data_IF_354801817037
#
_entry.id   IF_354801817037
#
_cell.length_a   1.000
_cell.length_b   1.000
_cell.length_c   1.000
_cell.angle_alpha   90.00
_cell.angle_beta   90.00
_cell.angle_gamma   90.00
#
_symmetry.space_group_name_H-M   'P 1'
#
loop_
_entity.id
_entity.type
_entity.pdbx_description
1 polymer ?
#
# COMPACT_ATOMS: atom_id res chain seq x y z
N UNK A 1 -6.94 23.98 -11.98
CA UNK A 1 -7.09 24.16 -10.61
C UNK A 1 -6.20 23.31 -9.74
N UNK A 2 -5.54 24.16 -8.71
CA UNK A 2 -4.62 23.81 -7.91
C UNK A 2 -5.57 23.30 -6.87
N UNK A 3 -5.64 21.95 -6.73
CA UNK A 3 -6.39 21.56 -5.29
C UNK A 3 -5.82 21.82 -3.97
N UNK A 4 -6.27 21.90 -2.99
CA UNK A 4 -5.20 22.32 -1.82
C UNK A 4 -5.05 20.83 -1.57
N UNK A 5 -3.82 20.35 -0.43
CA UNK A 5 -3.60 19.49 -0.28
C UNK A 5 -4.44 18.07 0.69
N UNK A 6 -5.00 19.48 1.54
CA UNK A 6 -6.37 18.65 2.29
C UNK A 6 -7.73 18.50 1.37
N UNK A 7 -7.81 19.12 0.58
CA UNK A 7 -8.81 18.80 -0.38
C UNK A 7 -8.88 17.26 -1.43
N UNK A 8 -7.60 17.35 -1.62
CA UNK A 8 -6.99 16.24 -2.51
C UNK A 8 -7.57 14.89 -1.51
N UNK A 9 -7.14 15.02 0.10
CA UNK A 9 -7.39 13.96 0.68
C UNK A 9 -8.66 13.41 0.88
N UNK A 10 -9.85 13.95 0.73
CA UNK A 10 -11.03 14.26 0.77
C UNK A 10 -11.52 13.82 -0.81
N UNK A 11 -10.41 13.57 -1.59
CA UNK A 11 -11.04 13.40 -3.05
C UNK A 11 -11.65 11.98 -3.08
N UNK A 12 -12.25 10.90 -3.55
CA UNK A 12 -12.96 9.81 -3.69
C UNK A 12 -12.37 9.46 -5.00
N UNK A 13 -11.84 8.20 -5.21
CA UNK A 13 -11.30 7.93 -6.44
C UNK A 13 -10.70 6.34 -6.35
N UNK A 14 -10.16 6.00 -7.52
CA UNK A 14 -9.74 4.71 -7.89
C UNK A 14 -8.29 4.80 -7.76
N UNK A 15 -7.78 4.96 -6.80
CA UNK A 15 -6.46 4.72 -5.95
C UNK A 15 -5.89 3.89 -6.71
N UNK A 16 -4.36 3.80 -7.18
CA UNK A 16 -3.64 2.56 -7.19
C UNK A 16 -2.43 2.75 -6.09
N UNK A 17 -2.04 1.52 -5.56
CA UNK A 17 -0.64 1.35 -5.19
C UNK A 17 0.12 0.17 -5.75
N UNK A 18 1.19 0.81 -5.72
CA UNK A 18 2.11 -0.06 -6.44
C UNK A 18 3.62 -0.02 -4.97
N UNK A 19 3.99 -1.00 -5.03
CA UNK A 19 5.20 -0.78 -3.52
C UNK A 19 6.08 -1.98 -4.70
N UNK A 20 7.68 -2.00 -4.64
CA UNK A 20 8.81 -2.74 -4.23
C UNK A 20 9.14 -2.87 -2.98
N UNK A 21 9.61 -4.23 -2.58
CA UNK A 21 10.51 -4.74 -1.68
C UNK A 21 11.99 -4.10 -1.80
N UNK A 22 12.51 -3.43 -1.80
CA UNK A 22 14.15 -2.76 -1.96
C UNK A 22 14.58 -3.90 -1.47
N UNK A 23 16.19 -4.82 -1.89
CA UNK A 23 17.06 -5.82 -2.14
C UNK A 23 17.36 -5.72 -0.03
N UNK A 24 17.38 -4.75 0.74
CA UNK A 24 17.69 -4.98 2.04
C UNK A 24 16.62 -5.44 2.89
N UNK A 25 14.98 -5.12 2.05
CA UNK A 25 14.47 -6.28 3.30
C UNK A 25 14.55 -7.38 2.57
N UNK A 26 14.62 -7.68 1.05
CA UNK A 26 15.64 -9.46 1.19
C UNK A 26 16.45 -9.54 1.78
N UNK A 27 17.68 -9.44 1.99
CA UNK A 27 18.91 -9.31 2.23
C UNK A 27 18.91 -9.94 3.66
N UNK A 28 18.14 -9.03 4.55
CA UNK A 28 17.96 -9.51 6.10
C UNK A 28 16.65 -10.37 6.38
N UNK A 29 16.25 -11.52 5.20
CA UNK A 29 15.25 -12.50 5.17
C UNK A 29 15.84 -13.41 3.84
N UNK A 30 17.21 -14.16 4.23
CA UNK A 30 17.15 -14.81 2.96
C UNK A 30 16.11 -16.10 3.35
N UNK A 31 15.10 -16.24 2.83
CA UNK A 31 14.16 -17.30 3.11
C UNK A 31 13.09 -16.93 3.21
N UNK A 32 12.90 -15.60 4.12
CA UNK A 32 11.59 -15.12 4.66
C UNK A 32 10.83 -13.97 3.50
N UNK A 33 11.57 -13.63 2.47
CA UNK A 33 10.77 -12.47 1.81
C UNK A 33 9.17 -12.59 1.25
N UNK A 34 8.97 -13.71 1.15
CA UNK A 34 7.51 -14.15 0.35
C UNK A 34 6.45 -13.77 2.11
N UNK A 35 6.84 -13.86 3.28
CA UNK A 35 6.46 -13.35 4.48
C UNK A 35 6.24 -12.15 4.34
N UNK A 36 7.42 -11.22 4.07
CA UNK A 36 6.93 -9.93 3.90
C UNK A 36 6.19 -9.49 2.87
N UNK A 37 6.04 -9.92 1.89
CA UNK A 37 5.33 -9.52 0.09
C UNK A 37 3.85 -10.00 1.03
N UNK A 38 3.38 -11.12 2.05
CA UNK A 38 2.48 -11.65 2.40
C UNK A 38 2.00 -10.51 3.26
N UNK A 39 2.71 -9.83 4.31
CA UNK A 39 1.97 -8.75 5.58
C UNK A 39 1.50 -7.87 4.60
N UNK A 40 1.71 -7.10 3.54
CA UNK A 40 1.55 -6.30 2.68
C UNK A 40 0.37 -6.02 1.98
N UNK A 41 0.42 -7.32 1.60
CA UNK A 41 -0.56 -7.68 0.91
C UNK A 41 -2.14 -7.68 1.73
N UNK A 42 -1.85 -8.59 2.80
CA UNK A 42 -2.71 -8.88 3.86
C UNK A 42 -3.45 -7.46 3.92
N UNK A 43 -2.15 -6.30 4.78
CA UNK A 43 -3.05 -5.03 5.01
C UNK A 43 -3.70 -4.84 3.97
N UNK A 44 -2.91 -4.83 2.66
CA UNK A 44 -3.65 -4.01 1.34
C UNK A 44 -5.24 -4.52 1.40
N UNK A 45 -5.33 -6.06 1.33
CA UNK A 45 -6.87 -6.55 0.94
C UNK A 45 -7.27 -6.38 2.63
N UNK A 46 -7.30 -6.29 3.62
CA UNK A 46 -7.88 -5.69 4.74
C UNK A 46 -8.41 -4.06 4.99
N UNK A 47 -7.92 -3.61 3.87
CA UNK A 47 -8.21 -1.94 3.60
C UNK A 47 -8.73 -1.66 2.63
N UNK A 48 -9.72 -3.17 2.07
CA UNK A 48 -10.53 -2.91 0.99
C UNK A 48 -9.77 -3.25 -0.86
N UNK A 49 -8.24 -3.23 -0.71
CA UNK A 49 -8.23 -2.96 -1.99
C UNK A 49 -7.42 -4.87 -2.74
N UNK A 50 -7.83 -4.67 -3.86
CA UNK A 50 -8.02 -5.75 -4.37
C UNK A 50 -6.06 -6.06 -5.70
N UNK A 51 -5.67 -7.31 -5.54
CA UNK A 51 -4.41 -7.18 -6.21
C UNK A 51 -5.03 -7.11 -7.68
N UNK A 52 -4.95 -6.01 -8.48
CA UNK A 52 -4.59 -6.40 -10.28
C UNK A 52 -3.69 -6.94 -10.64
N UNK A 53 -2.30 -6.90 -10.14
CA UNK A 53 -1.22 -7.31 -11.01
C UNK A 53 0.19 -7.78 -10.33
N UNK A 54 0.40 -8.67 -9.79
CA UNK A 54 1.93 -8.69 -9.19
C UNK A 54 2.19 -7.64 -7.65
N UNK A 55 2.71 -6.55 -7.90
CA UNK A 55 2.37 -5.98 -6.70
C UNK A 55 1.92 -4.66 -6.96
N UNK A 56 0.48 -4.26 -7.76
CA UNK A 56 -0.31 -3.15 -7.68
C UNK A 56 -1.39 -4.20 -7.47
N UNK A 57 -2.07 -2.75 -6.60
CA UNK A 57 -3.24 -2.95 -6.01
C UNK A 57 -4.19 -1.62 -6.02
N UNK A 58 -5.44 -2.04 -6.49
CA UNK A 58 -6.61 -1.44 -6.48
C UNK A 58 -7.66 -1.19 -5.77
N UNK A 59 -8.44 -0.16 -5.14
CA UNK A 59 -9.37 -0.28 -4.41
C UNK A 59 -10.48 -1.22 -4.95
N UNK A 60 -11.10 -1.75 -4.20
CA UNK A 60 -12.65 -2.54 -5.12
C UNK A 60 -13.76 -1.50 -5.70
N UNK A 61 -14.06 -0.64 -4.52
CA UNK A 61 -15.24 0.48 -4.96
C UNK A 61 -14.77 2.05 -4.66
N UNK A 62 -13.50 1.73 -5.03
CA UNK A 62 -12.81 3.08 -4.83
C UNK A 62 -12.73 3.37 -3.73
N UNK A 63 -11.84 4.86 -2.91
CA UNK A 63 -12.30 5.06 -1.85
C UNK A 63 -11.22 6.57 -1.64
N UNK A 64 -11.44 7.36 -0.39
CA UNK A 64 -10.70 8.87 -0.21
C UNK A 64 -9.56 7.98 -0.62
N UNK A 65 -8.92 9.39 -0.85
CA UNK A 65 -7.04 9.35 -1.28
C UNK A 65 -6.90 9.60 0.35
N UNK A 66 -7.11 10.05 1.69
CA UNK A 66 -6.70 9.53 3.26
C UNK A 66 -6.48 8.36 3.66
N UNK A 67 -7.87 7.67 3.09
CA UNK A 67 -7.30 5.90 3.48
C UNK A 67 -6.88 5.59 2.68
N UNK A 68 -6.26 5.47 0.95
CA UNK A 68 -5.28 5.31 0.42
C UNK A 68 -3.78 5.29 1.29
N UNK A 69 -3.39 6.72 1.65
CA UNK A 69 -2.74 7.29 2.59
C UNK A 69 -2.40 6.73 3.51
N UNK A 70 -3.13 6.27 4.38
CA UNK A 70 -3.37 5.52 5.74
C UNK A 70 -2.80 4.17 5.28
N UNK A 71 -3.44 3.68 4.82
CA UNK A 71 -2.75 2.43 4.25
C UNK A 71 -1.32 2.17 4.34
N UNK A 72 -0.70 3.24 3.22
CA UNK A 72 0.32 3.39 3.15
C UNK A 72 1.25 3.44 4.67
N UNK A 73 0.51 4.17 5.45
CA UNK A 73 1.22 4.64 6.76
C UNK A 73 1.06 3.33 7.33
N UNK A 74 0.72 2.40 7.82
CA UNK A 74 0.45 1.19 8.04
C UNK A 74 1.65 0.71 7.60
N UNK A 75 1.86 0.43 6.10
CA UNK A 75 2.52 -0.55 5.99
C UNK A 75 4.13 -0.05 6.32
N UNK A 76 4.55 1.21 6.29
CA UNK A 76 5.71 1.86 6.50
C UNK A 76 6.05 1.76 8.37
N UNK A 77 4.83 1.21 9.02
CA UNK A 77 5.15 1.23 10.08
C UNK A 77 6.07 -0.68 10.34
N UNK A 78 5.89 -1.71 9.69
CA UNK A 78 6.28 -2.28 9.78
C UNK A 78 7.54 -2.72 9.97
N UNK A 79 8.56 -3.05 10.85
CA UNK A 79 9.73 -3.58 11.29
C UNK A 79 10.84 -3.47 10.26
N UNK A 80 10.35 -4.45 9.42
CA UNK A 80 11.20 -4.49 8.21
C UNK A 80 11.31 -3.49 6.73
N UNK A 81 10.23 -2.47 7.28
CA UNK A 81 9.71 -1.62 5.83
C UNK A 81 10.56 -0.16 6.27
N UNK A 82 11.49 -0.15 6.87
CA UNK A 82 12.28 0.93 7.86
C UNK A 82 13.57 0.74 6.57
#
# INVERSE_FOLDING_TARGET
MAYTVREACFHHGNWIIQYDLSARALTDSFGSSSGHYGQVVDILQNAGFVRVRYNVFRHRHGCYLQHAIQTVGIIRLLPWAG
#
